data_IF_369402305986
#
_entry.id   IF_369402305986
#
_cell.length_a   1.000
_cell.length_b   1.000
_cell.length_c   1.000
_cell.angle_alpha   90.00
_cell.angle_beta   90.00
_cell.angle_gamma   90.00
#
_symmetry.space_group_name_H-M   'P 1'
#
loop_
_entity.id
_entity.type
_entity.pdbx_description
1 polymer ?
#
# COMPACT_ATOMS: atom_id res chain seq x y z
N UNK A 1 -7.03 -32.89 25.46
CA UNK A 1 -6.95 -31.24 25.58
C UNK A 1 -6.38 -30.10 25.03
N UNK A 2 -5.92 -31.03 23.79
CA UNK A 2 -4.99 -29.71 23.38
C UNK A 2 -6.16 -29.97 22.06
N UNK A 3 -6.78 -30.33 21.38
CA UNK A 3 -8.11 -29.65 20.37
C UNK A 3 -8.75 -28.02 20.55
N UNK A 4 -9.18 -28.43 21.96
CA UNK A 4 -9.94 -26.77 22.17
C UNK A 4 -8.54 -25.85 22.03
N UNK A 5 -7.24 -25.89 22.67
CA UNK A 5 -6.18 -24.86 22.64
C UNK A 5 -6.31 -24.58 20.78
N UNK A 6 -5.73 -25.44 20.45
CA UNK A 6 -5.63 -25.61 18.52
C UNK A 6 -6.34 -25.01 17.87
N UNK A 7 -7.70 -24.84 18.24
CA UNK A 7 -8.77 -24.75 17.93
C UNK A 7 -8.83 -23.01 18.13
N UNK A 8 -8.57 -22.70 19.13
CA UNK A 8 -9.02 -21.18 19.34
C UNK A 8 -8.23 -20.31 19.37
N UNK A 9 -7.04 -21.20 18.85
CA UNK A 9 -5.57 -19.97 18.56
C UNK A 9 -5.31 -20.72 16.82
N UNK A 10 -6.08 -20.79 16.33
CA UNK A 10 -6.46 -21.18 14.84
C UNK A 10 -7.54 -20.09 14.15
N UNK A 11 -8.56 -20.01 15.28
CA UNK A 11 -8.92 -18.74 15.27
C UNK A 11 -8.87 -17.61 15.50
N UNK A 12 -7.70 -17.25 16.41
CA UNK A 12 -6.90 -16.09 16.91
C UNK A 12 -6.17 -15.51 15.41
N UNK A 13 -5.41 -16.69 14.75
CA UNK A 13 -4.83 -16.24 13.62
C UNK A 13 -5.64 -15.73 12.23
N UNK A 14 -6.98 -16.57 12.46
CA UNK A 14 -7.58 -15.79 11.32
C UNK A 14 -7.99 -15.12 11.07
N UNK A 15 -8.85 -14.42 12.57
CA UNK A 15 -9.22 -13.18 12.67
C UNK A 15 -7.47 -11.94 13.01
N UNK A 16 -6.93 -12.35 13.15
CA UNK A 16 -5.65 -11.21 12.82
C UNK A 16 -5.42 -11.25 11.64
N UNK A 17 -5.59 -12.28 10.51
CA UNK A 17 -4.95 -11.77 9.28
C UNK A 17 -6.24 -11.16 8.34
N UNK A 18 -7.21 -11.43 9.12
CA UNK A 18 -8.92 -10.92 8.34
C UNK A 18 -8.38 -9.12 8.72
N UNK A 19 -7.84 -8.97 9.75
CA UNK A 19 -8.27 -7.90 9.97
C UNK A 19 -6.75 -7.15 9.62
N UNK A 20 -5.66 -7.77 9.22
CA UNK A 20 -4.91 -7.46 9.00
C UNK A 20 -4.97 -7.23 7.44
N UNK A 21 -5.82 -7.61 6.30
CA UNK A 21 -6.49 -7.53 5.02
C UNK A 21 -7.31 -6.35 4.98
N UNK A 22 -7.59 -6.15 6.40
CA UNK A 22 -8.64 -4.79 6.05
C UNK A 22 -8.05 -3.87 6.42
N UNK A 23 -7.08 -3.66 7.03
CA UNK A 23 -6.25 -2.60 6.80
C UNK A 23 -4.93 -2.23 6.36
N UNK A 24 -4.59 -3.15 5.30
CA UNK A 24 -3.70 -3.28 4.40
C UNK A 24 -4.61 -2.48 3.03
N UNK A 25 -6.03 -3.26 2.80
CA UNK A 25 -7.01 -1.94 1.90
C UNK A 25 -7.13 -0.85 2.51
N UNK A 26 -7.31 -0.56 3.66
CA UNK A 26 -6.97 1.00 4.10
C UNK A 26 -5.79 1.84 3.80
N UNK A 27 -5.04 1.39 3.60
CA UNK A 27 -3.48 2.19 3.47
C UNK A 27 -3.45 2.15 1.86
N UNK A 28 -3.71 0.88 0.66
CA UNK A 28 -4.16 1.04 -0.41
C UNK A 28 -4.45 2.57 -0.54
N UNK A 29 -5.90 2.73 -0.26
CA UNK A 29 -6.81 3.53 -0.56
C UNK A 29 -6.13 5.19 -0.02
N UNK A 30 -5.49 5.72 0.71
CA UNK A 30 -4.98 6.37 1.19
C UNK A 30 -3.43 6.94 0.82
N UNK A 31 -2.53 5.71 0.34
CA UNK A 31 -1.34 5.80 -0.51
C UNK A 31 -2.02 6.35 -2.11
N UNK A 32 -2.57 5.59 -2.49
CA UNK A 32 -3.48 5.99 -3.97
C UNK A 32 -4.05 7.31 -4.30
N UNK A 33 -4.33 7.87 -3.02
CA UNK A 33 -5.40 9.74 -3.04
C UNK A 33 -3.76 10.30 -2.70
N UNK A 34 -2.70 9.96 -1.60
CA UNK A 34 -1.67 10.55 -2.10
C UNK A 34 -0.46 10.77 -3.10
N UNK A 35 -0.39 10.16 -3.58
CA UNK A 35 0.43 9.23 -4.83
C UNK A 35 -0.46 10.39 -6.06
N UNK A 36 -1.79 10.35 -6.12
CA UNK A 36 -2.52 11.46 -6.49
C UNK A 36 -2.33 12.98 -6.77
N UNK A 37 -2.27 12.96 -5.22
CA UNK A 37 -1.92 14.89 -4.88
C UNK A 37 -0.39 14.90 -5.35
N UNK A 38 0.43 14.06 -5.24
CA UNK A 38 2.11 13.83 -5.49
C UNK A 38 2.16 14.62 -6.84
N UNK A 39 1.54 13.77 -7.62
CA UNK A 39 1.70 14.40 -9.07
C UNK A 39 0.71 15.05 -9.56
N UNK A 40 -0.19 15.45 -9.06
CA UNK A 40 -1.00 16.89 -9.30
C UNK A 40 0.20 17.90 -9.09
N UNK A 41 0.44 18.18 -7.52
CA UNK A 41 2.04 19.03 -6.99
C UNK A 41 2.91 19.35 -8.27
N UNK A 42 3.41 18.05 -8.45
CA UNK A 42 4.51 17.91 -9.61
C UNK A 42 3.75 18.42 -11.30
N UNK A 43 2.58 18.56 -11.45
CA UNK A 43 2.17 18.26 -12.74
C UNK A 43 2.19 19.70 -12.61
N UNK A 44 1.86 20.70 -11.36
CA UNK A 44 1.85 22.23 -11.30
C UNK A 44 3.22 22.91 -11.59
N UNK A 45 3.64 22.00 -10.92
CA UNK A 45 5.52 22.81 -11.04
C UNK A 45 6.08 22.60 -12.17
N UNK A 46 5.22 21.28 -13.18
CA UNK A 46 6.00 21.59 -14.18
C UNK A 46 5.32 22.40 -15.37
N UNK A 47 4.11 22.93 -15.68
CA UNK A 47 3.09 23.92 -16.00
C UNK A 47 3.60 24.91 -15.56
N UNK A 48 3.97 25.02 -14.49
CA UNK A 48 4.14 26.66 -14.38
C UNK A 48 5.51 27.59 -13.68
N UNK A 49 6.62 26.23 -13.41
CA UNK A 49 7.37 26.78 -12.92
C UNK A 49 8.94 26.94 -13.36
N UNK A 50 8.54 27.08 -14.62
CA UNK A 50 9.41 27.61 -15.83
C UNK A 50 10.52 26.37 -15.87
N UNK A 51 12.07 27.76 -15.82
CA UNK A 51 13.34 26.76 -16.26
C UNK A 51 13.13 25.45 -14.76
N UNK A 52 12.97 26.35 -13.96
CA UNK A 52 13.32 26.09 -12.46
C UNK A 52 12.38 24.54 -11.96
N UNK A 53 10.84 24.82 -12.64
CA UNK A 53 9.82 24.06 -12.41
C UNK A 53 10.34 22.38 -12.79
N UNK A 54 10.63 22.13 -14.13
CA UNK A 54 11.27 20.90 -14.00
C UNK A 54 11.94 20.24 -13.07
N UNK A 55 12.79 20.50 -12.21
CA UNK A 55 13.69 20.10 -11.17
C UNK A 55 12.99 19.75 -10.11
N UNK A 56 11.60 20.74 -9.48
CA UNK A 56 10.88 20.47 -8.98
C UNK A 56 10.21 19.51 -8.71
N UNK A 57 9.30 19.49 -9.94
CA UNK A 57 8.64 18.04 -10.34
C UNK A 57 8.71 16.86 -10.55
N UNK A 58 10.11 16.76 -10.56
CA UNK A 58 11.02 15.62 -10.87
C UNK A 58 10.63 14.71 -9.36
N UNK A 59 10.83 15.49 -8.41
CA UNK A 59 11.08 15.25 -6.44
C UNK A 59 9.35 14.18 -6.59
N UNK A 60 8.53 15.34 -6.87
CA UNK A 60 7.26 14.94 -6.86
C UNK A 60 6.67 13.57 -7.95
N UNK A 61 7.06 13.36 -8.52
CA UNK A 61 6.67 12.42 -9.42
C UNK A 61 7.45 11.36 -8.87
N UNK A 62 8.89 11.05 -8.78
CA UNK A 62 9.40 10.20 -8.15
C UNK A 62 9.19 9.57 -6.84
N UNK A 63 8.76 10.46 -6.03
CA UNK A 63 8.25 10.34 -4.87
C UNK A 63 6.88 9.39 -4.65
N UNK A 64 6.03 9.83 -5.77
CA UNK A 64 4.51 9.68 -5.74
C UNK A 64 5.02 8.43 -6.19
N UNK A 65 5.54 7.78 -7.26
CA UNK A 65 5.56 6.53 -7.95
C UNK A 65 6.16 5.56 -7.41
N UNK A 66 7.57 6.44 -6.69
CA UNK A 66 8.05 5.16 -6.14
C UNK A 66 7.07 4.15 -4.63
N UNK A 67 6.91 5.43 -4.04
CA UNK A 67 5.79 5.23 -2.74
C UNK A 67 4.72 4.12 -3.08
N UNK A 68 3.91 4.94 -4.48
CA UNK A 68 2.98 3.53 -5.17
C UNK A 68 3.25 2.47 -5.32
N UNK A 69 4.47 2.03 -5.78
CA UNK A 69 5.18 0.94 -6.20
C UNK A 69 5.56 0.33 -5.35
N UNK A 70 5.72 0.29 -4.16
CA UNK A 70 6.59 -0.03 -2.82
C UNK A 70 4.70 -0.51 -1.91
N UNK A 71 3.85 0.24 -2.03
CA UNK A 71 2.76 -0.01 -1.42
C UNK A 71 1.90 -0.94 -2.20
N UNK A 72 2.03 -0.81 -3.56
CA UNK A 72 1.03 -2.05 -4.43
C UNK A 72 2.04 -3.58 -4.27
N UNK A 73 3.31 -3.38 -4.35
CA UNK A 73 4.16 -4.10 -3.86
C UNK A 73 4.07 -5.34 -2.53
N UNK A 74 3.76 -4.11 -1.23
CA UNK A 74 3.35 -5.22 -0.02
C UNK A 74 2.17 -5.62 -0.06
N UNK A 75 0.95 -5.20 -1.44
CA UNK A 75 -0.51 -6.12 -1.21
C UNK A 75 -0.31 -7.44 -1.96
N UNK A 76 0.73 -6.79 -3.04
CA UNK A 76 0.73 -8.36 -3.77
C UNK A 76 1.73 -9.70 -3.39
N UNK A 77 3.01 -9.41 -2.04
CA UNK A 77 3.00 -9.97 -1.20
C UNK A 77 2.05 -10.99 -0.23
N UNK A 78 1.30 -9.55 0.24
CA UNK A 78 0.02 -10.50 0.95
C UNK A 78 -0.72 -11.49 0.34
N UNK A 79 -1.59 -10.79 -0.68
CA UNK A 79 -1.85 -11.91 -1.77
C UNK A 79 -1.76 -13.22 -2.19
N UNK A 80 -0.09 -12.75 -1.92
CA UNK A 80 0.32 -14.04 -2.73
C UNK A 80 1.07 -15.12 -1.51
N UNK A 81 0.71 -14.66 -0.29
CA UNK A 81 1.20 -14.94 1.07
C UNK A 81 -0.31 -16.30 1.40
N UNK A 82 -1.20 -15.26 1.04
CA UNK A 82 -2.68 -15.59 1.16
C UNK A 82 -3.07 -16.67 0.11
N UNK A 83 -2.89 -17.03 -1.11
CA UNK A 83 -3.14 -17.65 -1.70
C UNK A 83 -2.21 -18.94 -1.65
N UNK A 84 -1.12 -19.18 -0.84
CA UNK A 84 -0.40 -20.34 -0.48
C UNK A 84 -0.85 -21.32 0.87
N UNK A 85 -1.49 -20.43 1.19
CA UNK A 85 -2.40 -20.80 2.69
C UNK A 85 -3.72 -22.01 1.99
N UNK A 86 -3.18 -22.94 1.80
CA UNK A 86 -4.31 -24.00 1.51
C UNK A 86 -4.91 -24.83 2.56
N UNK A 87 -6.03 -24.34 2.76
CA UNK A 87 -6.95 -25.29 3.90
C UNK A 87 -7.37 -26.60 2.78
#
# INVERSE_FOLDING_TARGET
MNYFADHSMLVAISNLQSTGASILTAMQLLGIISASIAFGIGAYHLIWGGVRGRQSSIVWFIGGAVGLVVLMGATAIAEYIDSQVIF
#
